data_IF_629359212944
#
_entry.id   IF_629359212944
#
_cell.length_a   1.000
_cell.length_b   1.000
_cell.length_c   1.000
_cell.angle_alpha   90.00
_cell.angle_beta   90.00
_cell.angle_gamma   90.00
#
_symmetry.space_group_name_H-M   'P 1'
#
loop_
_entity.id
_entity.type
_entity.pdbx_description
1 polymer ?
#
# COMPACT_ATOMS: atom_id res chain seq x y z
N UNK A 1 63.03 39.97 12.61
CA UNK A 1 61.76 40.76 11.94
C UNK A 1 60.58 39.47 11.54
N UNK A 2 60.11 40.00 12.87
CA UNK A 2 58.64 38.92 12.91
C UNK A 2 56.96 39.57 12.52
N UNK A 3 56.85 38.87 11.24
CA UNK A 3 55.74 39.72 10.73
C UNK A 3 54.34 38.86 11.22
N UNK A 4 53.94 39.32 12.25
CA UNK A 4 52.78 39.21 13.18
C UNK A 4 51.14 39.00 11.64
N UNK A 5 50.43 37.94 11.09
CA UNK A 5 49.58 37.68 10.70
C UNK A 5 48.32 37.95 11.27
N UNK A 6 47.58 38.88 11.46
CA UNK A 6 46.40 39.04 12.08
C UNK A 6 45.37 38.51 11.31
N UNK A 7 44.25 37.16 11.43
CA UNK A 7 43.59 36.67 10.65
C UNK A 7 42.51 37.31 11.46
N UNK A 8 41.27 38.24 10.71
CA UNK A 8 40.04 38.68 10.89
C UNK A 8 38.89 37.64 10.28
N UNK A 9 38.47 37.07 11.63
CA UNK A 9 37.09 36.25 11.43
C UNK A 9 36.29 37.14 11.20
N UNK A 10 35.37 37.28 10.35
CA UNK A 10 34.24 37.46 9.64
C UNK A 10 33.20 36.47 10.38
N UNK A 11 33.19 37.13 11.95
CA UNK A 11 31.48 36.26 12.01
C UNK A 11 30.12 36.66 11.62
N UNK A 12 29.62 35.89 10.30
CA UNK A 12 28.51 36.36 9.70
C UNK A 12 27.50 35.91 10.68
N UNK A 13 26.59 37.24 11.70
CA UNK A 13 25.35 36.35 12.27
C UNK A 13 24.49 36.54 11.63
N UNK A 14 24.17 34.79 11.19
CA UNK A 14 22.97 34.86 10.79
C UNK A 14 21.53 34.92 11.68
N UNK A 15 20.93 36.49 11.42
CA UNK A 15 19.49 36.48 12.64
C UNK A 15 18.22 35.95 11.95
N UNK A 16 18.32 34.65 12.40
CA UNK A 16 16.98 34.06 12.21
C UNK A 16 15.78 34.59 12.61
N UNK A 17 15.25 35.41 11.82
CA UNK A 17 13.71 35.84 12.27
C UNK A 17 12.75 35.37 12.31
N UNK A 18 12.73 34.34 13.66
CA UNK A 18 12.04 33.57 13.56
C UNK A 18 10.26 34.33 13.74
N UNK A 19 9.39 34.71 12.72
CA UNK A 19 8.33 34.68 12.67
C UNK A 19 7.49 33.29 14.17
N UNK A 20 6.51 34.07 14.31
CA UNK A 20 5.34 33.31 15.18
C UNK A 20 4.87 32.65 13.69
N UNK A 21 5.34 30.92 13.63
CA UNK A 21 4.18 30.23 13.08
C UNK A 21 3.57 30.32 13.94
N UNK A 22 2.47 30.51 13.60
CA UNK A 22 0.94 29.54 13.81
C UNK A 22 0.90 28.21 13.84
N UNK A 23 1.35 27.16 14.64
CA UNK A 23 1.41 25.30 14.74
C UNK A 23 0.23 25.48 14.40
N UNK A 24 0.48 25.16 12.82
CA UNK A 24 -0.60 24.44 12.35
C UNK A 24 -1.14 23.09 12.71
N UNK A 25 -2.48 23.39 13.66
CA UNK A 25 -3.39 22.44 14.24
C UNK A 25 -3.33 20.87 13.11
N UNK A 26 -2.50 20.27 13.81
CA UNK A 26 -2.98 18.64 13.38
C UNK A 26 -4.06 17.45 13.44
N UNK A 27 -4.39 17.39 12.68
CA UNK A 27 -6.07 16.20 12.93
C UNK A 27 -5.44 14.89 12.74
N UNK A 28 -5.49 13.95 13.29
CA UNK A 28 -5.12 12.99 13.45
C UNK A 28 -5.81 11.75 13.42
N UNK A 29 -5.78 10.75 12.46
CA UNK A 29 -7.28 9.75 12.26
C UNK A 29 -6.13 8.22 12.12
N UNK A 30 -6.75 7.51 12.61
CA UNK A 30 -6.42 5.69 12.23
C UNK A 30 -7.48 5.57 11.84
N UNK A 31 -7.55 4.40 11.06
CA UNK A 31 -8.77 3.62 10.24
C UNK A 31 -8.15 2.15 9.70
N UNK A 32 -8.44 1.66 11.14
CA UNK A 32 -8.06 0.04 10.73
C UNK A 32 -9.62 -0.44 9.54
N UNK A 33 -9.42 -1.53 9.17
CA UNK A 33 -9.94 -1.70 7.73
C UNK A 33 -10.32 -3.04 7.34
N UNK A 34 -11.13 -3.66 6.45
CA UNK A 34 -11.08 -4.86 5.90
C UNK A 34 -11.21 -4.42 4.18
N UNK A 35 -10.27 -5.35 3.71
CA UNK A 35 -10.58 -5.08 2.10
C UNK A 35 -11.13 -6.49 1.80
N UNK A 36 -12.58 -6.52 1.02
CA UNK A 36 -12.84 -7.79 0.42
C UNK A 36 -12.57 -7.59 -1.00
N UNK A 37 -10.92 -7.85 -1.00
CA UNK A 37 -10.37 -7.92 -2.56
C UNK A 37 -10.79 -9.19 -3.31
N UNK A 38 -10.91 -9.25 -4.70
CA UNK A 38 -10.55 -10.21 -5.96
C UNK A 38 -9.50 -9.47 -6.54
N UNK A 39 -8.75 -10.50 -6.99
CA UNK A 39 -7.56 -10.22 -7.91
C UNK A 39 -7.23 -11.09 -9.14
N UNK A 40 -7.46 -10.56 -10.51
CA UNK A 40 -7.25 -11.11 -11.64
C UNK A 40 -6.24 -10.44 -12.48
N UNK A 41 -5.30 -11.45 -12.96
CA UNK A 41 -4.17 -11.61 -13.82
C UNK A 41 -3.59 -11.97 -14.25
N UNK A 42 -1.72 -11.79 -14.74
CA UNK A 42 -1.28 -13.11 -14.91
C UNK A 42 0.36 -13.37 -13.75
N UNK A 43 0.24 -13.79 -13.22
CA UNK A 43 2.07 -14.39 -12.42
C UNK A 43 2.19 -15.25 -12.75
N UNK A 44 4.05 -14.84 -12.55
CA UNK A 44 4.64 -15.96 -13.69
C UNK A 44 6.65 -16.13 -12.62
N UNK A 45 6.79 -17.52 -13.02
CA UNK A 45 8.07 -17.37 -12.46
C UNK A 45 8.64 -18.24 -13.20
N UNK A 46 9.85 -17.69 -13.84
CA UNK A 46 10.74 -18.36 -15.00
C UNK A 46 10.42 -18.19 -16.18
N UNK A 47 10.09 -19.11 -16.86
CA UNK A 47 9.23 -19.72 -18.36
C UNK A 47 8.00 -19.97 -18.03
N UNK A 48 7.23 -20.42 -16.81
CA UNK A 48 6.06 -20.53 -16.46
C UNK A 48 5.20 -19.35 -16.28
N UNK A 49 4.03 -19.37 -16.42
CA UNK A 49 2.82 -17.98 -16.51
C UNK A 49 1.46 -18.81 -16.10
N UNK A 50 0.73 -18.54 -15.23
CA UNK A 50 0.09 -18.94 -15.01
C UNK A 50 -1.35 -17.59 -14.64
N UNK A 51 -2.61 -17.83 -14.92
CA UNK A 51 -3.42 -16.75 -15.12
C UNK A 51 -4.23 -16.95 -13.79
N UNK A 52 -4.52 -15.70 -12.88
CA UNK A 52 -4.78 -15.98 -11.33
C UNK A 52 -6.35 -15.40 -11.62
N UNK A 53 -6.98 -16.13 -10.94
CA UNK A 53 -8.91 -15.12 -11.09
C UNK A 53 -9.14 -15.39 -9.78
N UNK A 54 -8.83 -15.09 -8.93
CA UNK A 54 -9.37 -15.31 -7.58
C UNK A 54 -10.36 -14.51 -7.09
N UNK A 55 -11.36 -15.11 -6.49
CA UNK A 55 -12.50 -14.62 -6.00
C UNK A 55 -12.64 -14.08 -4.24
N UNK A 56 -12.87 -12.78 -3.87
CA UNK A 56 -13.34 -13.01 -2.57
C UNK A 56 -13.30 -14.18 -1.52
N UNK A 57 -14.41 -14.82 -2.20
CA UNK A 57 -14.59 -16.09 -1.17
C UNK A 57 -13.44 -16.99 -1.06
N UNK A 58 -13.00 -17.05 -2.47
CA UNK A 58 -11.36 -17.88 -2.20
C UNK A 58 -10.65 -17.45 -1.34
N UNK A 59 -10.29 -15.85 -2.11
CA UNK A 59 -9.42 -15.42 -0.74
C UNK A 59 -9.74 -15.57 0.89
N UNK A 60 -11.13 -15.30 1.14
CA UNK A 60 -11.35 -15.39 2.85
C UNK A 60 -10.97 -16.58 2.78
N UNK A 61 -11.38 -17.75 2.06
CA UNK A 61 -11.57 -19.06 2.56
C UNK A 61 -9.78 -19.86 2.75
N UNK A 62 -9.49 -18.79 2.43
CA UNK A 62 -7.60 -19.58 2.61
C UNK A 62 -7.27 -18.20 3.42
N UNK A 63 -7.39 -17.30 3.75
CA UNK A 63 -6.63 -16.41 4.55
C UNK A 63 -6.90 -17.14 6.05
N UNK A 64 -5.39 -17.25 6.43
CA UNK A 64 -4.89 -17.35 7.54
C UNK A 64 -4.86 -16.02 8.80
N UNK A 65 -4.57 -15.18 7.94
CA UNK A 65 -4.18 -13.69 8.52
C UNK A 65 -4.40 -13.14 7.78
N UNK A 66 -5.44 -11.71 8.37
CA UNK A 66 -5.03 -10.11 7.40
C UNK A 66 -4.91 -9.00 8.32
N UNK A 67 -4.10 -7.97 8.13
CA UNK A 67 -4.09 -6.96 8.99
C UNK A 67 -3.71 -5.54 7.82
N UNK A 68 -5.15 -4.61 7.79
CA UNK A 68 -5.55 -3.21 7.35
C UNK A 68 -5.20 -2.19 7.89
N UNK A 69 -4.50 -1.08 7.35
CA UNK A 69 -5.34 0.55 8.67
C UNK A 69 -4.42 1.30 7.78
N UNK A 70 -4.87 2.55 7.58
CA UNK A 70 -4.67 4.20 7.52
C UNK A 70 -4.37 4.85 9.29
N UNK A 71 -3.22 5.17 8.30
CA UNK A 71 -3.06 6.25 9.64
C UNK A 71 -3.12 7.47 8.59
N UNK A 72 -3.59 8.58 9.06
CA UNK A 72 -3.62 10.25 8.49
C UNK A 72 -3.23 11.60 9.63
N UNK A 73 -1.96 11.65 9.26
CA UNK A 73 -2.09 13.35 10.31
C UNK A 73 -1.91 14.29 8.92
N UNK A 74 -3.39 15.41 9.27
CA UNK A 74 -3.58 16.38 8.12
C UNK A 74 -3.45 17.86 8.78
N UNK A 75 -3.37 19.42 8.35
CA UNK A 75 -3.62 20.01 8.69
C UNK A 75 -4.91 20.71 7.50
N UNK A 76 -4.74 21.98 7.54
CA UNK A 76 -5.66 22.74 6.17
C UNK A 76 -5.02 22.36 5.15
N UNK A 77 -3.87 22.62 5.16
CA UNK A 77 -2.81 22.68 3.48
C UNK A 77 -1.85 21.55 3.33
N UNK A 78 -1.39 20.51 4.44
CA UNK A 78 -0.73 19.35 4.27
C UNK A 78 -1.22 18.30 5.00
N UNK A 79 -0.93 17.30 4.43
CA UNK A 79 -1.33 15.93 4.95
C UNK A 79 -0.27 14.84 4.50
N UNK A 80 -0.41 13.94 5.29
CA UNK A 80 0.67 12.63 5.69
C UNK A 80 -0.37 11.49 5.79
N UNK A 81 -0.26 10.61 4.89
CA UNK A 81 -1.06 9.41 4.99
C UNK A 81 -0.16 8.26 4.70
N UNK A 82 -0.63 7.01 5.83
CA UNK A 82 1.02 6.11 5.45
C UNK A 82 -0.61 4.99 5.66
N UNK A 83 -0.89 3.52 4.61
CA UNK A 83 -1.53 2.94 4.57
C UNK A 83 -0.45 1.53 4.15
N UNK A 84 -1.14 0.40 5.11
CA UNK A 84 -0.58 -0.46 5.68
C UNK A 84 -1.08 -1.65 5.42
N UNK A 85 -1.15 -2.45 4.28
CA UNK A 85 -1.72 -4.01 4.38
C UNK A 85 -0.88 -5.48 4.36
N UNK A 86 -1.17 -6.47 5.48
CA UNK A 86 -0.73 -7.88 5.22
C UNK A 86 -1.87 -8.67 5.12
N UNK A 87 -1.65 -9.83 4.60
CA UNK A 87 -2.65 -10.88 3.97
C UNK A 87 -1.47 -11.77 3.97
N UNK A 88 -1.89 -12.79 4.53
CA UNK A 88 -1.24 -14.28 4.62
C UNK A 88 -2.66 -14.83 4.13
N UNK A 89 -2.45 -16.23 2.92
CA UNK A 89 -3.14 -16.84 2.16
C UNK A 89 -2.58 -18.36 2.50
N UNK A 90 -3.11 -19.28 3.17
CA UNK A 90 -2.65 -21.08 3.21
C UNK A 90 -3.63 -21.78 2.30
N UNK A 91 -3.00 -22.34 1.38
CA UNK A 91 -3.79 -23.96 0.55
C UNK A 91 -3.02 -24.73 0.74
N UNK A 92 -3.83 -26.11 1.05
CA UNK A 92 -3.43 -27.74 0.87
C UNK A 92 -4.16 -28.12 -0.25
N UNK A 93 -3.51 -28.76 -1.29
CA UNK A 93 -3.74 -29.50 -2.30
C UNK A 93 -3.69 -31.08 -2.01
N UNK A 94 -4.26 -31.82 -2.38
CA UNK A 94 -3.95 -32.99 -2.57
C UNK A 94 -4.41 -33.66 -3.47
N UNK A 95 -2.98 -34.93 -4.44
CA UNK A 95 -2.68 -35.05 -5.21
C UNK A 95 -3.74 -36.34 -5.78
N UNK A 96 -3.85 -36.69 -7.02
CA UNK A 96 -4.53 -38.41 -7.06
C UNK A 96 -4.63 -38.82 -5.90
N UNK A 97 -5.67 -39.51 -5.51
CA UNK A 97 -5.45 -40.81 -4.12
C UNK A 97 -5.00 -40.48 -2.88
N UNK A 98 -4.74 -39.02 -2.44
CA UNK A 98 -4.32 -38.38 -1.34
C UNK A 98 -2.62 -38.93 -1.03
N UNK A 99 -1.88 -39.09 -1.81
CA UNK A 99 -0.38 -39.99 -1.97
C UNK A 99 0.75 -38.61 -2.07
N UNK A 100 0.04 -37.66 -2.30
CA UNK A 100 1.44 -36.32 -2.42
C UNK A 100 0.12 -35.13 -1.59
N UNK A 101 0.94 -33.97 -0.95
CA UNK A 101 -0.13 -32.96 -0.55
C UNK A 101 1.14 -31.97 -1.17
N UNK A 102 0.52 -30.87 -1.62
CA UNK A 102 1.23 -29.42 -1.53
C UNK A 102 0.89 -28.76 -0.37
N UNK A 103 1.44 -27.97 0.50
CA UNK A 103 1.08 -26.96 0.43
C UNK A 103 1.60 -25.67 0.36
N UNK A 104 0.48 -24.45 0.44
CA UNK A 104 1.07 -23.46 -0.88
C UNK A 104 0.52 -22.27 0.38
N UNK A 105 1.90 -21.67 0.70
CA UNK A 105 1.67 -20.56 1.67
C UNK A 105 2.23 -19.19 0.68
N UNK A 106 1.23 -17.82 0.84
CA UNK A 106 1.22 -16.98 0.21
C UNK A 106 1.08 -15.42 0.90
N UNK A 107 2.00 -14.92 1.38
CA UNK A 107 2.38 -13.51 2.16
C UNK A 107 2.04 -12.14 1.03
N UNK A 108 1.94 -11.42 1.48
CA UNK A 108 1.50 -10.18 0.97
C UNK A 108 1.88 -8.98 1.63
N UNK A 109 2.80 -8.07 1.75
CA UNK A 109 3.20 -7.01 2.61
C UNK A 109 2.74 -5.52 1.76
N UNK A 110 1.93 -5.07 1.69
CA UNK A 110 1.84 -3.46 1.21
C UNK A 110 1.95 -1.90 2.01
N UNK A 111 2.80 -1.35 1.86
CA UNK A 111 2.78 -0.21 2.46
C UNK A 111 2.95 1.20 1.56
N UNK A 112 2.00 2.14 1.74
CA UNK A 112 2.08 3.25 1.03
C UNK A 112 2.04 4.69 2.15
N UNK A 113 3.03 5.49 1.41
CA UNK A 113 3.39 6.51 2.49
C UNK A 113 3.03 7.59 1.58
N UNK A 114 2.54 9.06 1.29
CA UNK A 114 2.12 9.84 0.65
C UNK A 114 1.60 11.00 1.67
N UNK A 115 2.59 12.02 0.79
CA UNK A 115 2.33 13.27 1.38
C UNK A 115 1.76 14.31 0.39
N UNK A 116 0.62 14.86 0.74
CA UNK A 116 -0.56 15.75 0.03
C UNK A 116 -0.36 17.15 0.58
N UNK A 117 -0.89 17.55 -0.67
CA UNK A 117 -1.15 19.06 -0.64
C UNK A 117 -2.03 20.05 -1.15
N UNK A 118 -2.78 20.23 -0.46
CA UNK A 118 -4.44 20.87 -0.44
C UNK A 118 -4.17 21.74 -1.60
N UNK A 119 -4.83 21.97 -2.52
CA UNK A 119 -5.14 23.43 -3.69
C UNK A 119 -6.14 23.83 -3.02
N UNK A 120 -7.31 23.10 -2.79
CA UNK A 120 -8.40 24.53 -2.55
C UNK A 120 -8.90 22.92 -1.37
N UNK A 121 -9.96 23.56 -0.39
CA UNK A 121 -10.26 22.87 0.41
C UNK A 121 -10.82 21.66 -0.09
N UNK A 122 -11.45 21.37 -0.88
CA UNK A 122 -11.93 20.14 -1.68
C UNK A 122 -10.68 19.17 -2.17
N UNK A 123 -9.81 19.53 -3.31
CA UNK A 123 -8.62 18.94 -4.03
C UNK A 123 -6.91 19.30 -3.32
N UNK A 124 -7.01 17.91 -3.37
CA UNK A 124 -5.17 17.79 -2.80
C UNK A 124 -4.70 17.25 -3.81
N UNK A 125 -3.49 17.28 -4.13
CA UNK A 125 -2.74 16.72 -5.33
C UNK A 125 -1.46 15.69 -3.97
N UNK A 126 -1.22 14.51 -4.27
CA UNK A 126 -0.44 13.85 -3.52
C UNK A 126 0.85 13.13 -4.20
N UNK A 127 2.12 13.05 -3.74
CA UNK A 127 3.06 12.41 -4.05
C UNK A 127 3.45 11.38 -2.44
N UNK A 128 4.21 10.07 -3.05
CA UNK A 128 4.50 9.58 -2.24
C UNK A 128 5.40 8.26 -2.70
N UNK A 129 5.43 6.99 -2.05
CA UNK A 129 6.31 5.68 -2.25
C UNK A 129 4.87 4.77 -1.97
N UNK A 130 5.06 3.68 -2.67
CA UNK A 130 3.94 2.32 -2.13
C UNK A 130 5.58 1.10 -2.64
N UNK A 131 5.65 0.17 -1.36
CA UNK A 131 6.30 -0.35 -1.14
C UNK A 131 5.14 -1.88 -1.39
N UNK A 132 5.85 -2.87 -2.20
CA UNK A 132 4.97 -4.10 -2.25
C UNK A 132 6.05 -5.57 -1.80
N UNK A 133 5.66 -6.20 -1.07
CA UNK A 133 6.96 -7.68 -0.80
C UNK A 133 5.58 -8.51 -1.16
N UNK A 134 6.43 -9.77 -1.94
CA UNK A 134 5.24 -11.20 -1.99
C UNK A 134 6.22 -11.77 -1.54
N UNK A 135 5.80 -12.97 -1.14
CA UNK A 135 6.12 -14.42 -1.02
C UNK A 135 5.20 -15.09 -0.80
N UNK A 136 6.06 -16.19 -1.68
CA UNK A 136 5.06 -17.74 -1.88
C UNK A 136 6.19 -18.78 -1.46
N UNK A 137 5.93 -19.83 -0.76
CA UNK A 137 6.13 -20.99 -0.60
C UNK A 137 5.47 -22.10 -0.72
N UNK A 138 6.18 -23.03 -1.66
CA UNK A 138 5.08 -24.03 -1.93
C UNK A 138 6.35 -25.82 -0.96
N UNK A 139 5.63 -26.27 -0.34
CA UNK A 139 5.92 -27.28 0.12
C UNK A 139 5.14 -28.81 -0.12
N UNK A 140 6.33 -29.73 -0.99
CA UNK A 140 5.25 -30.71 -1.47
C UNK A 140 5.70 -31.94 -0.16
N UNK A 141 5.16 -33.00 0.28
CA UNK A 141 5.50 -33.75 0.65
C UNK A 141 4.77 -34.94 0.42
N UNK A 142 6.07 -36.01 -0.20
CA UNK A 142 4.84 -37.64 -0.28
C UNK A 142 5.33 -38.67 0.35
N UNK A 143 4.28 -39.95 0.49
CA UNK A 143 4.41 -41.05 0.95
C UNK A 143 5.45 -41.55 1.51
N UNK A 144 6.59 -41.27 1.15
CA UNK A 144 8.02 -41.65 1.65
C UNK A 144 8.67 -40.66 2.25
N UNK A 145 7.95 -39.59 2.79
CA UNK A 145 8.39 -38.76 3.83
C UNK A 145 9.50 -37.94 2.94
N UNK A 146 9.64 -37.92 1.91
CA UNK A 146 10.44 -37.01 0.58
C UNK A 146 9.66 -35.76 1.32
N UNK A 147 10.18 -34.22 1.78
CA UNK A 147 9.38 -33.17 1.48
C UNK A 147 9.99 -32.40 0.89
N UNK A 148 9.97 -31.15 -0.08
CA UNK A 148 10.27 -30.44 -1.44
C UNK A 148 10.28 -29.08 -0.44
N UNK A 149 10.72 -28.37 -0.62
CA UNK A 149 9.97 -26.83 -0.21
C UNK A 149 10.97 -25.48 -1.16
N UNK A 150 10.51 -24.95 -1.66
CA UNK A 150 10.70 -24.18 -2.24
C UNK A 150 10.11 -22.59 -2.53
N UNK A 151 10.87 -21.19 -2.29
CA UNK A 151 10.79 -20.09 -1.39
C UNK A 151 11.20 -19.04 -2.53
N UNK A 152 10.07 -18.35 -2.78
CA UNK A 152 10.26 -17.29 -3.81
C UNK A 152 9.59 -15.62 -3.12
N UNK A 153 11.17 -14.72 -2.88
CA UNK A 153 10.19 -13.62 -2.79
C UNK A 153 10.90 -12.34 -3.40
N UNK A 154 10.08 -11.42 -3.69
CA UNK A 154 9.74 -10.50 -4.65
C UNK A 154 9.74 -9.28 -3.90
N UNK A 155 9.96 -8.22 -4.06
CA UNK A 155 9.80 -6.90 -3.15
C UNK A 155 10.51 -5.60 -4.30
N UNK A 156 9.49 -4.93 -4.37
CA UNK A 156 9.55 -3.34 -4.99
C UNK A 156 9.15 -2.25 -4.25
N UNK A 157 9.85 -0.92 -4.81
CA UNK A 157 9.27 0.51 -4.45
C UNK A 157 8.75 1.32 -5.44
N UNK A 158 7.15 1.47 -5.59
CA UNK A 158 7.24 2.56 -6.42
C UNK A 158 7.06 3.65 -6.22
N UNK A 159 7.37 4.85 -7.13
CA UNK A 159 6.86 6.41 -6.75
C UNK A 159 5.54 6.53 -7.35
N UNK A 160 4.53 7.14 -6.59
CA UNK A 160 3.30 7.89 -6.86
C UNK A 160 3.36 8.82 -6.89
N UNK A 161 2.27 9.11 -7.88
CA UNK A 161 1.74 10.58 -7.97
C UNK A 161 -0.18 10.35 -7.98
N UNK A 162 -0.14 11.86 -7.50
CA UNK A 162 -2.48 11.53 -7.48
C UNK A 162 -2.84 12.47 -6.90
N UNK A 163 -4.15 12.81 -7.12
CA UNK A 163 -5.33 13.68 -6.83
C UNK A 163 -6.30 12.61 -5.88
N UNK A 164 -6.67 13.74 -4.59
CA UNK A 164 -7.87 13.61 -3.67
C UNK A 164 -8.92 14.22 -4.10
N UNK A 165 -9.95 14.04 -4.10
CA UNK A 165 -11.00 14.81 -4.35
C UNK A 165 -11.67 14.70 -2.95
N UNK A 166 -12.56 15.54 -2.29
CA UNK A 166 -13.21 15.74 -1.05
C UNK A 166 -14.54 16.31 -1.14
N UNK A 167 -15.84 15.24 -1.07
CA UNK A 167 -17.09 16.05 -1.32
C UNK A 167 -17.69 16.12 -0.08
N UNK A 168 -17.98 16.84 0.73
CA UNK A 168 -18.80 16.99 1.95
C UNK A 168 -20.24 17.18 1.39
N UNK A 169 -21.14 16.28 1.30
CA UNK A 169 -22.10 16.22 0.74
C UNK A 169 -23.58 16.46 1.78
N UNK A 170 -23.10 16.13 3.01
CA UNK A 170 -24.34 16.42 4.50
C UNK A 170 -23.41 16.74 5.37
N UNK A 171 -23.95 17.35 6.62
CA UNK A 171 -23.07 17.04 8.09
C UNK A 171 -22.29 15.96 8.32
N UNK A 172 -22.67 15.24 8.64
CA UNK A 172 -21.99 13.72 8.94
C UNK A 172 -21.28 12.80 7.60
N UNK A 173 -21.65 13.27 6.57
CA UNK A 173 -21.40 12.04 5.38
C UNK A 173 -20.38 12.95 4.19
N UNK A 174 -18.99 12.92 3.73
CA UNK A 174 -18.70 12.43 2.73
C UNK A 174 -18.21 12.07 1.82
N UNK A 175 -17.74 12.17 0.73
CA UNK A 175 -17.22 11.56 -0.34
C UNK A 175 -15.77 11.71 -0.65
N UNK A 176 -14.70 11.23 -0.83
CA UNK A 176 -13.72 11.12 -1.19
C UNK A 176 -13.22 10.23 -2.76
N UNK A 177 -12.88 10.94 -3.13
CA UNK A 177 -12.24 10.18 -4.66
C UNK A 177 -10.62 9.99 -4.68
N UNK A 178 -10.11 9.06 -4.68
CA UNK A 178 -8.78 9.55 -5.33
C UNK A 178 -8.36 8.34 -6.40
N UNK A 179 -7.67 8.83 -6.92
CA UNK A 179 -6.73 8.39 -7.95
C UNK A 179 -5.34 8.82 -8.22
N UNK A 180 -4.27 7.70 -8.25
CA UNK A 180 -3.18 7.79 -8.13
C UNK A 180 -2.53 6.65 -9.48
N UNK A 181 -1.11 7.26 -9.86
CA UNK A 181 -0.42 6.53 -10.94
C UNK A 181 0.85 6.00 -10.70
N UNK A 182 1.34 5.13 -10.42
CA UNK A 182 3.02 4.79 -9.80
C UNK A 182 4.02 3.92 -10.76
N UNK A 183 4.83 3.45 -10.46
CA UNK A 183 5.67 2.49 -11.11
C UNK A 183 6.98 3.22 -11.84
N UNK A 184 6.56 3.69 -13.12
CA UNK A 184 7.18 4.30 -14.07
C UNK A 184 8.56 3.83 -14.37
N UNK A 185 8.57 2.42 -14.36
CA UNK A 185 9.58 1.94 -14.82
C UNK A 185 10.83 1.80 -13.70
N UNK A 186 10.69 2.15 -12.17
CA UNK A 186 11.59 2.41 -11.39
C UNK A 186 11.21 1.04 -10.45
N UNK A 187 9.99 0.23 -10.03
CA UNK A 187 9.29 -0.30 -9.59
C UNK A 187 8.82 -1.18 -10.36
N UNK A 188 7.51 -1.33 -10.53
CA UNK A 188 6.47 -1.70 -11.18
C UNK A 188 6.96 -0.86 -12.58
N UNK A 189 6.32 -1.68 -13.60
CA UNK A 189 6.32 -1.01 -15.51
C UNK A 189 5.36 0.46 -14.90
N UNK A 190 4.30 -0.01 -14.94
CA UNK A 190 2.91 0.74 -14.62
C UNK A 190 2.27 0.30 -13.54
N UNK A 191 1.95 1.25 -12.52
CA UNK A 191 0.61 0.73 -11.76
C UNK A 191 0.02 1.67 -11.30
N UNK A 192 -1.17 2.01 -11.46
CA UNK A 192 -2.83 2.89 -10.94
C UNK A 192 -3.38 2.48 -9.74
N UNK A 193 -4.16 3.28 -9.34
CA UNK A 193 -4.94 2.88 -8.02
C UNK A 193 -6.22 4.06 -8.29
N UNK A 194 -7.34 3.36 -7.91
CA UNK A 194 -8.52 4.04 -7.70
C UNK A 194 -9.27 3.87 -6.26
N UNK A 195 -10.02 4.91 -5.88
CA UNK A 195 -10.46 4.62 -4.84
C UNK A 195 -11.62 5.51 -4.34
N UNK A 196 -13.19 4.81 -4.18
CA UNK A 196 -13.82 5.92 -3.84
C UNK A 196 -14.30 5.33 -2.19
N UNK A 197 -14.24 6.63 -1.47
CA UNK A 197 -14.59 6.16 -0.12
C UNK A 197 -15.91 7.31 0.22
N UNK A 198 -16.72 6.89 0.94
CA UNK A 198 -17.77 7.10 1.73
C UNK A 198 -17.92 7.39 3.17
N UNK A 199 -17.70 8.19 3.67
CA UNK A 199 -17.33 8.39 5.00
C UNK A 199 -18.59 8.61 5.82
N UNK A 200 -19.06 8.14 6.99
CA UNK A 200 -19.97 8.72 7.58
C UNK A 200 -19.41 9.03 9.56
N UNK A 201 -19.46 9.90 9.55
CA UNK A 201 -18.96 10.71 10.86
C UNK A 201 -20.32 11.03 11.77
N UNK A 202 -20.45 10.02 13.03
CA UNK A 202 -21.50 10.31 13.64
C UNK A 202 -21.27 10.21 14.54
N UNK A 203 -19.77 11.20 15.33
CA UNK A 203 -19.30 11.80 16.18
C UNK A 203 -18.26 12.54 15.93
N UNK A 204 -17.50 13.25 16.92
CA UNK A 204 -16.69 13.85 16.73
C UNK A 204 -15.25 13.36 16.46
N UNK A 205 -15.08 12.15 17.13
CA UNK A 205 -14.68 11.20 17.04
C UNK A 205 -14.21 9.80 16.60
N UNK A 206 -15.54 9.76 15.64
CA UNK A 206 -15.45 8.12 15.62
C UNK A 206 -16.57 8.74 14.23
N UNK A 207 -16.24 7.68 13.17
CA UNK A 207 -16.49 7.60 11.85
C UNK A 207 -16.65 5.92 11.11
N UNK A 208 -17.67 5.92 10.40
CA UNK A 208 -16.98 4.28 9.23
C UNK A 208 -16.67 5.02 7.84
N UNK A 209 -16.07 4.58 7.15
CA UNK A 209 -15.85 4.17 6.22
C UNK A 209 -16.22 3.26 5.01
N UNK A 210 -16.85 3.60 4.37
CA UNK A 210 -17.16 2.23 3.03
C UNK A 210 -16.77 2.55 1.47
N UNK A 211 -15.71 1.72 1.17
CA UNK A 211 -15.00 2.21 0.37
C UNK A 211 -15.05 1.00 -1.09
N UNK A 212 -14.44 1.42 -1.84
CA UNK A 212 -14.05 0.56 -3.38
C UNK A 212 -12.95 0.89 -3.47
N UNK A 213 -11.62 -0.02 -3.79
CA UNK A 213 -10.24 -0.05 -4.12
C UNK A 213 -10.75 -0.66 -5.42
N UNK A 214 -9.78 -0.32 -6.10
CA UNK A 214 -9.33 -0.77 -7.40
C UNK A 214 -7.62 -0.14 -7.29
N UNK A 215 -6.86 -1.86 -7.64
CA UNK A 215 -5.33 -1.59 -7.73
C UNK A 215 -4.86 -2.23 -8.99
N UNK A 216 -4.32 -1.68 -9.76
CA UNK A 216 -3.43 -2.41 -10.55
C UNK A 216 -2.15 -2.47 -10.68
N UNK A 217 -1.06 -3.66 -10.66
CA UNK A 217 0.28 -3.25 -10.87
C UNK A 217 0.51 -4.23 -12.01
N UNK A 218 1.72 -3.35 -13.30
CA UNK A 218 2.30 -4.19 -13.63
C UNK A 218 3.73 -4.77 -13.61
N UNK A 219 4.64 -5.28 -12.79
CA UNK A 219 5.58 -5.31 -12.66
C UNK A 219 6.52 -6.47 -13.45
N UNK A 220 7.57 -6.31 -14.04
CA UNK A 220 8.15 -7.73 -14.19
C UNK A 220 9.70 -7.40 -14.06
N UNK A 221 10.11 -8.40 -13.49
CA UNK A 221 11.79 -8.61 -13.46
C UNK A 221 12.70 -9.44 -13.77
N UNK A 222 14.14 -10.25 -14.13
CA UNK A 222 14.85 -10.55 -14.86
C UNK A 222 14.24 -11.05 -16.07
N UNK A 223 14.91 -12.55 -16.12
CA UNK A 223 15.34 -12.81 -17.48
C UNK A 223 14.95 -14.25 -17.52
N UNK A 224 13.98 -15.23 -18.65
CA UNK A 224 14.32 -16.75 -19.07
C UNK A 224 13.75 -17.08 -17.38
N UNK A 225 15.35 -18.04 -17.01
CA UNK A 225 14.70 -18.58 -15.56
C UNK A 225 14.46 -18.13 -14.75
N UNK A 226 15.51 -17.02 -14.43
CA UNK A 226 14.96 -15.75 -13.33
C UNK A 226 14.22 -14.91 -13.41
N UNK A 227 13.21 -15.10 -14.29
CA UNK A 227 11.81 -14.03 -14.77
C UNK A 227 10.78 -14.30 -13.41
N UNK A 228 10.04 -12.84 -12.66
CA UNK A 228 9.34 -12.96 -11.70
C UNK A 228 8.18 -11.71 -13.36
N UNK A 229 7.00 -12.04 -12.93
CA UNK A 229 6.09 -11.12 -13.61
C UNK A 229 4.85 -11.38 -12.45
N UNK A 230 4.36 -9.86 -12.59
CA UNK A 230 3.01 -9.90 -11.66
C UNK A 230 2.39 -8.65 -12.10
N UNK A 231 1.62 -9.22 -13.24
CA UNK A 231 0.14 -8.28 -13.61
C UNK A 231 -0.97 -8.48 -13.55
N UNK A 232 -1.33 -7.68 -12.60
CA UNK A 232 -2.49 -8.45 -11.66
C UNK A 232 -3.46 -7.15 -11.44
N UNK A 233 -4.99 -6.84 -11.27
CA UNK A 233 -5.53 -6.00 -10.95
C UNK A 233 -6.35 -6.86 -9.67
N UNK A 234 -6.68 -6.16 -8.70
CA UNK A 234 -7.24 -6.42 -7.23
C UNK A 234 -7.95 -5.40 -7.05
N UNK A 235 -8.97 -5.76 -6.64
CA UNK A 235 -10.87 -4.92 -6.63
C UNK A 235 -11.67 -5.44 -5.66
N UNK A 236 -12.24 -4.58 -4.97
CA UNK A 236 -13.70 -4.78 -4.19
C UNK A 236 -13.68 -3.87 -2.90
N UNK A 237 -14.64 -3.72 -2.31
CA UNK A 237 -15.56 -3.23 -1.15
C UNK A 237 -14.46 -3.42 0.09
N UNK A 238 -14.54 -2.38 0.95
CA UNK A 238 -13.85 -2.44 2.04
C UNK A 238 -14.47 -1.40 3.65
N UNK A 239 -14.43 -1.88 4.35
CA UNK A 239 -15.35 -1.37 5.44
C UNK A 239 -14.33 -0.99 6.59
N UNK A 240 -14.19 0.10 7.17
CA UNK A 240 -13.36 0.34 8.16
C UNK A 240 -13.95 1.49 9.48
N UNK A 241 -13.36 1.82 10.57
CA UNK A 241 -13.57 2.46 11.36
C UNK A 241 -12.65 3.42 11.15
N UNK A 242 -13.02 4.93 11.98
CA UNK A 242 -12.01 5.55 11.51
C UNK A 242 -12.06 6.27 13.44
N UNK A 243 -11.03 6.58 13.84
CA UNK A 243 -10.80 7.30 14.87
C UNK A 243 -9.74 8.58 14.88
N UNK A 244 -10.61 9.73 15.20
CA UNK A 244 -9.69 11.23 14.97
C UNK A 244 -9.63 11.84 16.82
N UNK A 245 -8.41 12.39 16.70
CA UNK A 245 -8.07 12.90 18.08
C UNK A 245 -6.76 13.65 17.92
#
# INVERSE_FOLDING_TARGET
>A
MSACFRSMVLSLGLCVVASPVNAAEWKHEIAPYLWGSSMQGTVGIGTLTAETDLSFSDILDNLEFGFMGTYRASTDRYSITIDALYMGLGVTEKGPGGALKADIDMDQVGLEGDFGYALSDRFTVLAGLRYVDLEAQVEVGGPLGNERSTREQQSWVDPVIGAQYAWPFADQWSLNLRGDIGGFGVGSDFAWQAIAILRWQFSPRTGVAFAYRYLDMDYEDGKGDDRFLYDVATSGPALGVIFTF
#
